data_IF_060845010396
#
_entry.id   IF_060845010396
#
_cell.length_a   1.000
_cell.length_b   1.000
_cell.length_c   1.000
_cell.angle_alpha   90.00
_cell.angle_beta   90.00
_cell.angle_gamma   90.00
#
_symmetry.space_group_name_H-M   'P 1'
#
loop_
_entity.id
_entity.type
_entity.pdbx_description
1 polymer ?
#
# COMPACT_ATOMS: atom_id res chain seq x y z
N UNK A 1 40.55 30.43 1.34
CA UNK A 1 40.49 29.09 1.80
C UNK A 1 38.90 29.40 2.10
N UNK A 2 38.14 28.97 1.49
CA UNK A 2 36.84 29.45 1.14
C UNK A 2 36.29 28.28 2.39
N UNK A 3 34.91 28.54 3.45
CA UNK A 3 34.42 27.87 4.19
C UNK A 3 33.50 26.87 3.43
N UNK A 4 33.49 25.54 4.18
CA UNK A 4 33.03 24.58 4.20
C UNK A 4 32.06 24.93 4.72
N UNK A 5 30.63 25.42 4.18
CA UNK A 5 29.38 25.30 4.60
C UNK A 5 28.50 24.17 4.81
N UNK A 6 28.77 23.35 5.33
CA UNK A 6 28.42 22.35 6.18
C UNK A 6 26.71 21.92 6.15
N UNK A 7 25.83 21.84 5.59
CA UNK A 7 24.66 22.12 5.29
C UNK A 7 24.10 20.85 6.45
N UNK A 8 23.43 21.65 7.87
CA UNK A 8 22.95 20.85 8.59
C UNK A 8 21.62 20.25 8.03
N UNK A 9 21.66 18.95 7.51
CA UNK A 9 20.79 18.63 7.25
C UNK A 9 19.55 18.57 8.51
N UNK A 10 18.40 18.68 8.64
CA UNK A 10 17.56 18.85 9.71
C UNK A 10 16.99 17.69 9.96
N UNK A 11 16.64 17.18 11.02
CA UNK A 11 16.20 15.70 11.71
C UNK A 11 15.29 15.18 11.35
N UNK A 12 14.10 16.18 10.74
CA UNK A 12 13.18 15.52 9.59
C UNK A 12 13.92 15.09 8.14
N UNK A 13 15.12 15.84 7.65
CA UNK A 13 15.34 15.08 6.32
C UNK A 13 15.90 13.63 6.49
N UNK A 14 16.09 13.42 7.47
CA UNK A 14 16.95 12.05 7.95
C UNK A 14 15.95 10.61 7.95
N UNK A 15 14.87 10.80 8.60
CA UNK A 15 13.74 10.03 9.01
C UNK A 15 12.86 9.86 8.09
N UNK A 16 12.81 9.56 6.61
CA UNK A 16 11.73 9.37 5.54
C UNK A 16 10.99 8.28 6.63
N UNK A 17 9.88 8.69 6.91
CA UNK A 17 9.07 7.49 7.29
C UNK A 17 8.35 6.36 6.79
N UNK A 18 9.32 5.32 6.91
CA UNK A 18 9.05 3.83 5.85
C UNK A 18 7.92 2.88 6.01
N UNK A 19 6.53 2.56 5.06
CA UNK A 19 5.54 2.84 5.08
C UNK A 19 5.78 1.02 4.50
N UNK A 20 5.28 0.28 5.97
CA UNK A 20 4.73 -0.95 5.32
C UNK A 20 3.01 -1.17 5.70
N UNK A 21 2.96 -1.58 4.51
CA UNK A 21 1.63 -2.27 3.84
C UNK A 21 1.20 -3.63 3.85
N UNK A 22 0.31 -4.47 4.48
CA UNK A 22 -0.10 -5.85 4.81
C UNK A 22 -1.45 -5.87 4.54
N UNK A 23 -2.23 -7.04 4.50
CA UNK A 23 -3.45 -7.53 4.17
C UNK A 23 -4.14 -7.86 3.20
N UNK A 24 -5.25 -8.54 3.16
CA UNK A 24 -5.56 -9.42 1.74
C UNK A 24 -6.27 -8.36 1.06
N UNK A 25 -6.91 -7.51 2.13
CA UNK A 25 -7.99 -6.08 1.33
C UNK A 25 -6.94 -5.25 0.76
N UNK A 26 -6.05 -4.77 1.29
CA UNK A 26 -5.03 -3.86 0.56
C UNK A 26 -5.20 -3.90 -0.82
N UNK A 27 -5.43 -4.64 -1.77
CA UNK A 27 -4.93 -4.06 -2.91
C UNK A 27 -6.26 -4.75 -3.39
N UNK A 28 -7.72 -4.50 -2.98
CA UNK A 28 -8.77 -4.66 -3.90
C UNK A 28 -9.93 -3.66 -3.67
N UNK A 29 -10.17 -3.14 -4.75
CA UNK A 29 -11.24 -2.07 -4.93
C UNK A 29 -12.19 -2.44 -4.32
N UNK A 30 -12.89 -3.62 -5.04
CA UNK A 30 -14.14 -4.47 -4.72
C UNK A 30 -14.00 -4.70 -2.98
N UNK A 31 -13.61 -4.81 -2.02
CA UNK A 31 -13.40 -4.95 -0.80
C UNK A 31 -13.44 -3.49 -0.44
N UNK A 32 -12.58 -3.08 -0.59
CA UNK A 32 -13.00 -1.83 0.10
C UNK A 32 -14.07 -1.19 -0.40
N UNK A 33 -14.89 -0.82 -1.28
CA UNK A 33 -16.36 -0.35 -1.56
C UNK A 33 -17.30 -1.21 -1.08
N UNK A 34 -17.01 -2.67 -0.89
CA UNK A 34 -18.51 -3.24 -0.25
C UNK A 34 -19.56 -3.49 -0.82
N UNK A 35 -20.43 -4.15 -0.09
CA UNK A 35 -21.98 -4.33 -0.54
C UNK A 35 -22.63 -3.30 -1.02
N UNK A 36 -23.61 -3.40 -2.30
CA UNK A 36 -23.98 -2.28 -3.00
C UNK A 36 -23.44 -1.79 -3.68
N UNK A 37 -22.44 -1.66 -3.72
CA UNK A 37 -21.60 -1.08 -4.59
C UNK A 37 -21.37 -2.19 -6.24
N UNK A 38 -21.69 -1.53 -7.99
CA UNK A 38 -22.24 -2.63 -8.46
C UNK A 38 -23.26 -3.30 -8.25
N UNK A 39 -23.10 -4.45 -7.19
CA UNK A 39 -23.75 -5.39 -7.10
C UNK A 39 -24.40 -5.17 -5.44
N UNK A 40 -25.48 -6.14 -5.32
CA UNK A 40 -26.07 -6.21 -4.42
C UNK A 40 -24.91 -6.80 -3.18
N UNK A 41 -24.32 -8.12 -3.54
CA UNK A 41 -23.58 -8.68 -2.96
C UNK A 41 -22.03 -7.38 -2.80
N UNK A 42 -21.85 -6.84 -3.46
CA UNK A 42 -20.76 -6.42 -3.97
C UNK A 42 -19.64 -6.76 -5.03
N UNK A 43 -18.47 -6.58 -5.12
CA UNK A 43 -17.98 -7.56 -5.98
C UNK A 43 -16.02 -7.60 -5.31
N UNK A 44 -15.43 -8.20 -5.76
CA UNK A 44 -14.19 -8.69 -5.27
C UNK A 44 -12.84 -8.00 -6.61
N UNK A 45 -11.76 -7.48 -6.12
CA UNK A 45 -10.56 -7.17 -7.02
C UNK A 45 -11.25 -5.74 -8.23
N UNK A 46 -10.07 -5.38 -8.93
CA UNK A 46 -10.49 -4.02 -9.30
C UNK A 46 -11.03 -3.56 -10.68
N UNK A 47 -11.23 -4.79 -11.78
CA UNK A 47 -11.47 -4.80 -12.99
C UNK A 47 -12.74 -3.88 -13.28
N UNK A 48 -13.90 -4.01 -11.53
CA UNK A 48 -15.09 -4.23 -12.29
C UNK A 48 -15.36 -2.42 -11.93
N UNK A 49 -14.82 -2.03 -11.36
CA UNK A 49 -14.57 -0.49 -10.66
C UNK A 49 -13.29 0.29 -11.47
N UNK A 50 -13.27 0.33 -12.76
CA UNK A 50 -12.85 1.64 -13.50
C UNK A 50 -12.61 2.95 -12.66
N UNK A 51 -11.57 3.31 -12.39
CA UNK A 51 -10.60 4.59 -12.21
C UNK A 51 -10.89 4.19 -10.33
N UNK A 52 -11.29 3.05 -10.26
CA UNK A 52 -10.50 2.44 -8.92
C UNK A 52 -9.13 2.85 -8.19
N UNK A 53 -8.73 3.46 -7.14
CA UNK A 53 -7.23 3.17 -6.54
C UNK A 53 -7.60 2.62 -5.37
N UNK A 54 -6.44 1.37 -4.72
CA UNK A 54 -6.55 0.75 -3.86
C UNK A 54 -5.79 1.49 -2.57
N UNK A 55 -6.16 1.02 -1.64
CA UNK A 55 -5.11 1.63 -0.38
C UNK A 55 -3.21 1.66 -0.65
N UNK A 56 -3.04 0.45 -1.03
CA UNK A 56 -1.80 -0.06 -1.77
C UNK A 56 -1.15 1.24 -2.66
N UNK A 57 -2.26 1.21 -3.82
CA UNK A 57 -1.73 2.13 -4.98
C UNK A 57 -1.67 3.44 -4.45
N UNK A 58 -2.39 4.12 -3.47
CA UNK A 58 -2.73 5.16 -2.51
C UNK A 58 -1.08 5.32 -1.99
N UNK A 59 -1.37 4.54 -1.13
CA UNK A 59 0.12 4.88 0.09
C UNK A 59 1.74 4.56 -0.60
N UNK A 60 1.33 3.62 -1.83
CA UNK A 60 2.66 3.79 -2.89
C UNK A 60 2.53 5.00 -3.57
N UNK A 61 1.94 5.62 -3.56
CA UNK A 61 2.12 7.43 -4.67
C UNK A 61 2.41 8.24 -3.59
N UNK A 62 2.07 8.22 -1.96
CA UNK A 62 2.79 9.24 -1.09
C UNK A 62 3.51 8.45 -0.52
N UNK A 63 3.59 7.25 -0.12
CA UNK A 63 4.88 6.81 -0.06
C UNK A 63 6.43 7.03 -0.77
N UNK A 64 6.56 7.27 -2.07
CA UNK A 64 7.51 7.51 -2.27
C UNK A 64 8.20 6.46 -2.36
N UNK A 65 10.00 6.36 -2.03
CA UNK A 65 11.10 5.38 -2.65
C UNK A 65 11.32 4.46 -1.33
N UNK A 66 10.10 4.59 0.13
CA UNK A 66 10.41 4.00 1.11
C UNK A 66 8.78 2.96 1.55
N UNK A 67 8.24 2.38 0.18
CA UNK A 67 7.45 1.70 0.32
C UNK A 67 7.66 0.54 0.52
N UNK A 68 7.00 -0.63 1.38
CA UNK A 68 7.11 -2.28 1.50
C UNK A 68 5.72 -2.67 1.61
N UNK A 69 5.00 -3.79 0.42
CA UNK A 69 4.35 -4.30 0.39
C UNK A 69 3.79 -5.82 0.67
N UNK A 70 3.64 -6.59 1.28
CA UNK A 70 3.18 -7.57 1.76
C UNK A 70 1.63 -8.49 1.44
N UNK A 71 1.87 -8.93 0.36
CA UNK A 71 -0.06 -9.78 0.31
C UNK A 71 0.16 -11.47 0.88
N UNK A 72 0.77 -11.44 1.28
CA UNK A 72 1.12 -12.95 1.79
C UNK A 72 0.03 -12.90 2.93
N UNK A 73 -0.80 -12.05 3.68
CA UNK A 73 -1.90 -11.93 4.76
C UNK A 73 -3.12 -12.72 3.82
N UNK A 74 -3.74 -13.60 5.05
CA UNK A 74 -4.70 -14.82 3.88
C UNK A 74 -6.03 -13.81 4.86
N UNK A 75 -7.17 -14.00 3.85
CA UNK A 75 -8.63 -13.47 4.80
C UNK A 75 -8.74 -14.33 5.89
N UNK A 76 -8.48 -15.66 6.12
CA UNK A 76 -8.63 -16.03 7.53
C UNK A 76 -7.04 -15.77 8.49
N UNK A 77 -6.75 -14.76 8.32
CA UNK A 77 -5.51 -14.91 9.24
C UNK A 77 -4.47 -15.24 9.47
N UNK A 78 -4.11 -16.27 8.10
CA UNK A 78 -3.25 -17.49 8.03
C UNK A 78 -1.74 -16.27 6.91
N UNK A 79 -0.61 -17.16 6.99
CA UNK A 79 0.47 -16.11 6.49
C UNK A 79 0.78 -17.03 5.04
N UNK A 80 0.50 -16.58 3.83
CA UNK A 80 0.94 -17.78 2.98
C UNK A 80 2.22 -18.42 2.92
N UNK A 81 2.20 -19.26 2.49
CA UNK A 81 3.72 -20.09 2.22
C UNK A 81 4.27 -19.74 1.30
N UNK A 82 5.42 -19.58 0.94
CA UNK A 82 6.37 -18.84 -0.20
C UNK A 82 6.32 -19.09 -1.34
N UNK A 83 5.12 -20.36 -1.37
CA UNK A 83 4.56 -20.88 -2.79
C UNK A 83 3.61 -20.11 -3.06
N UNK A 84 2.83 -19.85 -2.44
CA UNK A 84 1.35 -18.98 -2.65
C UNK A 84 1.68 -17.56 -2.85
N UNK A 85 2.55 -17.04 -3.17
CA UNK A 85 2.29 -15.58 -3.35
C UNK A 85 2.72 -15.44 -4.67
N UNK A 86 1.21 -15.05 -5.36
CA UNK A 86 1.37 -14.83 -6.36
C UNK A 86 1.88 -13.18 -7.27
#
# INVERSE_FOLDING_TARGET
MQRDVTRRATLAELQQPKSFLTGHSANNVGYQCGGWTLIWQGHSGDAKVPHGVSVRKEVENVGNDSFTYFDGLLDNGLISDENEMH
#
